data_IF_340455947669
#
_entry.id   IF_340455947669
#
_cell.length_a   1.000
_cell.length_b   1.000
_cell.length_c   1.000
_cell.angle_alpha   90.00
_cell.angle_beta   90.00
_cell.angle_gamma   90.00
#
_symmetry.space_group_name_H-M   'P 1'
#
loop_
_entity.id
_entity.type
_entity.pdbx_description
1 polymer ?
#
# COMPACT_ATOMS: atom_id res chain seq x y z
N UNK A 1 -39.60 -26.20 5.40
CA UNK A 1 -40.10 -24.62 6.17
C UNK A 1 -39.14 -24.14 6.35
N UNK A 2 -37.75 -24.01 6.60
CA UNK A 2 -36.65 -23.27 6.17
C UNK A 2 -36.53 -22.61 4.86
N UNK A 3 -36.85 -21.11 4.59
CA UNK A 3 -36.53 -20.59 3.60
C UNK A 3 -35.90 -19.19 4.47
N UNK A 4 -34.82 -18.53 3.39
CA UNK A 4 -34.31 -17.43 3.28
C UNK A 4 -35.08 -16.24 3.50
N UNK A 5 -35.63 -14.92 4.93
CA UNK A 5 -36.30 -14.32 4.62
C UNK A 5 -35.73 -12.84 4.31
N UNK A 6 -35.61 -12.21 3.50
CA UNK A 6 -35.46 -10.76 3.32
C UNK A 6 -36.40 -9.44 4.13
N UNK A 7 -36.52 -9.75 5.44
CA UNK A 7 -37.38 -8.81 6.20
C UNK A 7 -36.46 -7.95 7.34
N UNK A 8 -35.17 -8.36 7.02
CA UNK A 8 -34.18 -7.60 8.48
C UNK A 8 -33.42 -7.17 7.88
N UNK A 9 -33.92 -5.89 8.96
CA UNK A 9 -32.35 -4.56 8.99
C UNK A 9 -31.95 -3.95 9.58
N UNK A 10 -30.06 -3.70 9.56
CA UNK A 10 -29.05 -4.14 10.63
C UNK A 10 -28.70 -2.27 10.44
N UNK A 11 -27.75 -2.53 11.13
CA UNK A 11 -26.99 -1.48 11.36
C UNK A 11 -25.78 -1.30 12.24
N UNK A 12 -24.80 -0.55 11.55
CA UNK A 12 -23.27 -0.93 12.39
C UNK A 12 -23.36 -0.67 13.68
N UNK A 13 -22.50 -1.22 14.66
CA UNK A 13 -22.30 -1.02 15.56
C UNK A 13 -20.94 -1.24 16.26
N UNK A 14 -20.47 -1.30 17.99
CA UNK A 14 -19.34 -0.51 18.28
C UNK A 14 -18.04 -1.96 17.81
N UNK A 15 -16.96 -2.35 17.91
CA UNK A 15 -15.56 -3.06 17.89
C UNK A 15 -16.07 -3.87 19.39
N UNK A 16 -16.89 -2.99 20.88
CA UNK A 16 -17.24 -3.82 21.65
C UNK A 16 -17.37 -4.99 21.99
N UNK A 17 -18.71 -5.17 21.03
CA UNK A 17 -19.00 -6.68 20.38
C UNK A 17 -18.32 -7.99 20.31
N UNK A 18 -16.87 -7.46 19.95
CA UNK A 18 -16.09 -8.47 18.84
C UNK A 18 -15.59 -9.73 20.53
N UNK A 19 -15.62 -9.06 21.87
CA UNK A 19 -14.93 -9.50 22.97
C UNK A 19 -16.57 -10.03 23.66
N UNK A 20 -16.69 -11.45 23.53
CA UNK A 20 -17.61 -12.02 24.09
C UNK A 20 -17.80 -11.68 25.98
N UNK A 21 -16.92 -11.08 26.59
CA UNK A 21 -17.26 -10.86 28.03
C UNK A 21 -17.82 -9.45 27.73
N UNK A 22 -18.12 -8.67 26.98
CA UNK A 22 -18.38 -7.51 26.95
C UNK A 22 -20.06 -7.97 27.20
N UNK A 23 -20.86 -7.28 28.25
CA UNK A 23 -22.26 -7.07 28.19
C UNK A 23 -22.47 -5.79 28.79
N UNK A 24 -22.52 -4.85 27.77
CA UNK A 24 -22.96 -3.51 28.13
C UNK A 24 -24.21 -3.43 26.71
N UNK A 25 -25.38 -2.23 26.92
CA UNK A 25 -26.50 -1.95 25.77
C UNK A 25 -24.95 -0.93 24.68
N UNK A 26 -24.25 -0.33 24.77
CA UNK A 26 -23.49 -0.03 24.01
C UNK A 26 -23.02 -1.08 22.42
N UNK A 27 -23.02 -2.89 23.16
CA UNK A 27 -22.50 -3.42 21.92
C UNK A 27 -24.18 -3.66 20.73
N UNK A 28 -25.23 -3.11 21.33
CA UNK A 28 -26.57 -2.73 20.32
C UNK A 28 -26.45 -1.43 19.88
N UNK A 29 -25.96 -0.34 20.19
CA UNK A 29 -26.12 0.77 20.22
C UNK A 29 -25.53 0.65 18.53
N UNK A 30 -26.34 1.88 18.09
CA UNK A 30 -25.80 2.16 16.89
C UNK A 30 -24.84 3.43 16.31
N UNK A 31 -24.04 2.72 15.68
CA UNK A 31 -22.80 3.47 15.80
C UNK A 31 -22.66 4.57 14.63
N UNK A 32 -22.97 5.69 14.26
CA UNK A 32 -22.54 6.94 12.99
C UNK A 32 -21.31 6.49 12.88
N UNK A 33 -21.15 6.08 11.29
CA UNK A 33 -19.54 5.92 10.82
C UNK A 33 -19.58 7.59 10.18
N UNK A 34 -20.06 8.78 10.09
CA UNK A 34 -19.84 9.56 8.77
C UNK A 34 -19.50 10.25 10.43
N UNK A 35 -19.90 9.99 11.62
CA UNK A 35 -18.71 11.27 12.80
C UNK A 35 -17.34 10.76 13.07
N UNK A 36 -16.97 9.73 12.18
CA UNK A 36 -15.34 9.31 12.22
C UNK A 36 -14.40 10.65 11.83
N UNK A 37 -14.13 11.36 13.15
CA UNK A 37 -13.10 12.44 12.78
C UNK A 37 -11.83 11.67 12.11
N UNK A 38 -11.45 12.44 11.25
CA UNK A 38 -10.48 11.78 10.27
C UNK A 38 -9.63 12.48 11.21
N UNK A 39 -8.83 10.87 11.36
CA UNK A 39 -7.18 11.00 11.68
C UNK A 39 -6.41 12.06 11.62
N UNK A 40 -6.10 13.08 12.61
CA UNK A 40 -5.30 13.87 12.35
C UNK A 40 -4.05 13.31 11.18
N UNK A 41 -3.70 14.37 9.82
CA UNK A 41 -2.86 13.45 9.28
C UNK A 41 -1.54 13.77 9.85
N UNK A 42 -0.85 12.47 9.88
CA UNK A 42 0.31 12.65 11.12
C UNK A 42 1.11 12.57 9.92
N UNK A 43 2.33 13.22 9.89
CA UNK A 43 3.70 13.13 8.73
C UNK A 43 3.68 11.66 7.74
N UNK A 44 3.56 10.86 8.51
CA UNK A 44 3.70 9.05 8.06
C UNK A 44 2.46 9.26 7.25
N UNK A 45 1.24 9.47 7.32
CA UNK A 45 -0.34 9.52 6.30
C UNK A 45 -0.31 10.50 5.61
N UNK A 46 0.72 11.52 5.72
CA UNK A 46 1.05 12.46 4.24
C UNK A 46 1.89 11.55 3.40
N UNK A 47 2.88 11.14 4.10
CA UNK A 47 3.95 10.31 2.97
C UNK A 47 3.35 9.30 2.41
N UNK A 48 2.64 8.43 3.18
CA UNK A 48 1.29 7.04 2.63
C UNK A 48 0.72 8.09 1.56
N UNK A 49 -0.29 8.66 1.74
CA UNK A 49 -1.06 9.66 0.44
C UNK A 49 -0.31 10.01 -0.35
N UNK A 50 0.74 10.60 -0.45
CA UNK A 50 1.89 10.96 -1.60
C UNK A 50 2.32 10.29 -2.27
N UNK A 51 2.08 8.45 -1.96
CA UNK A 51 2.92 6.97 -2.43
C UNK A 51 1.74 6.91 -2.96
N UNK A 52 0.66 6.53 -2.55
CA UNK A 52 -0.53 5.96 -3.57
C UNK A 52 -0.88 6.93 -4.78
N UNK A 53 -0.63 8.43 -4.63
CA UNK A 53 -1.38 9.03 -5.90
C UNK A 53 -0.02 9.20 -7.07
N UNK A 54 0.79 9.10 -6.67
CA UNK A 54 1.93 8.84 -7.35
C UNK A 54 1.74 7.12 -8.19
N UNK A 55 1.67 6.60 -7.52
CA UNK A 55 1.43 5.23 -8.19
C UNK A 55 -0.02 4.89 -9.17
N UNK A 56 -0.65 5.75 -9.52
CA UNK A 56 -1.92 5.71 -10.50
C UNK A 56 -1.00 6.16 -11.92
N UNK A 57 -0.20 5.42 -12.73
CA UNK A 57 0.90 5.50 -13.82
C UNK A 57 -0.25 5.09 -15.08
N UNK A 58 -1.16 5.71 -15.00
CA UNK A 58 -1.86 5.85 -16.41
C UNK A 58 -1.21 6.36 -17.88
N UNK A 59 0.22 6.58 -17.50
CA UNK A 59 1.81 7.04 -17.90
C UNK A 59 2.78 5.80 -18.25
N UNK A 60 2.02 4.49 -18.75
CA UNK A 60 3.05 3.46 -19.10
C UNK A 60 2.96 4.02 -20.92
N UNK A 61 3.94 5.47 -21.15
CA UNK A 61 3.99 5.76 -22.47
C UNK A 61 5.30 5.12 -23.03
N UNK A 62 4.63 4.03 -23.90
CA UNK A 62 5.91 3.50 -24.41
C UNK A 62 7.10 3.94 -24.13
N UNK A 63 7.78 2.28 -23.85
CA UNK A 63 9.57 2.09 -24.70
C UNK A 63 9.14 1.75 -26.11
N UNK A 64 9.47 3.18 -26.53
CA UNK A 64 9.42 3.20 -27.94
C UNK A 64 11.39 2.77 -28.07
N UNK A 65 11.03 1.48 -28.78
CA UNK A 65 12.15 0.66 -29.12
C UNK A 65 12.20 1.09 -30.68
N UNK A 66 13.71 1.66 -30.46
CA UNK A 66 14.03 2.19 -32.59
C UNK A 66 15.19 0.50 -32.01
N UNK A 67 14.98 0.34 -33.25
CA UNK A 67 16.36 -1.09 -34.10
C UNK A 67 17.12 0.02 -33.97
N UNK A 68 18.12 -1.07 -33.83
CA UNK A 68 19.76 -1.25 -34.26
C UNK A 68 20.02 -0.32 -35.42
N UNK A 69 20.47 0.57 -34.87
CA UNK A 69 22.40 1.46 -35.52
C UNK A 69 23.45 1.49 -34.74
N UNK A 70 24.49 0.70 -35.16
CA UNK A 70 25.85 0.40 -34.71
C UNK A 70 26.81 1.58 -34.65
N UNK A 71 27.61 1.63 -33.58
CA UNK A 71 28.76 2.23 -33.80
C UNK A 71 28.60 3.81 -33.48
N UNK A 72 29.39 4.49 -32.81
CA UNK A 72 30.70 4.63 -32.42
C UNK A 72 31.43 4.89 -31.51
N UNK A 73 32.13 4.92 -30.07
CA UNK A 73 33.31 5.56 -29.78
C UNK A 73 33.02 6.94 -29.08
N UNK A 74 33.37 6.68 -27.82
CA UNK A 74 34.38 7.69 -27.32
C UNK A 74 34.00 7.76 -25.36
N UNK A 75 35.21 7.32 -24.83
CA UNK A 75 35.73 7.39 -23.89
C UNK A 75 34.98 8.06 -22.26
N UNK A 76 35.54 7.71 -21.03
CA UNK A 76 35.83 8.09 -19.96
C UNK A 76 35.01 7.23 -18.39
N UNK A 77 35.39 7.00 -17.66
CA UNK A 77 35.28 6.94 -16.06
C UNK A 77 34.09 5.87 -16.37
N UNK A 78 34.07 4.73 -15.09
CA UNK A 78 32.99 3.92 -14.84
C UNK A 78 32.26 4.92 -13.51
N UNK A 79 31.27 5.70 -13.91
CA UNK A 79 30.46 6.12 -12.73
C UNK A 79 29.54 4.14 -12.56
N UNK A 80 30.15 3.80 -11.35
CA UNK A 80 29.37 3.45 -10.66
C UNK A 80 27.90 4.00 -10.10
N UNK A 81 27.41 3.95 -10.62
CA UNK A 81 26.08 3.79 -10.36
C UNK A 81 25.37 3.03 -9.13
N UNK A 82 25.34 3.30 -8.12
CA UNK A 82 25.18 2.47 -6.36
C UNK A 82 24.13 1.75 -6.71
N UNK A 83 24.39 0.51 -6.83
CA UNK A 83 23.34 0.08 -6.54
C UNK A 83 22.17 0.05 -5.78
N UNK A 84 20.96 0.36 -5.84
CA UNK A 84 20.09 0.86 -5.33
C UNK A 84 19.87 -0.77 -4.23
N UNK A 85 19.46 -0.12 -2.92
CA UNK A 85 18.86 -1.04 -2.19
C UNK A 85 17.84 -2.18 -2.09
N UNK A 86 17.23 -1.80 -2.86
CA UNK A 86 16.04 -2.93 -3.16
C UNK A 86 16.77 -3.83 -4.78
N UNK A 87 17.33 -3.58 -5.56
CA UNK A 87 18.24 -4.20 -6.24
C UNK A 87 19.21 -5.15 -5.87
N UNK A 88 19.54 -4.63 -4.58
CA UNK A 88 20.66 -5.94 -3.55
C UNK A 88 19.81 -6.57 -3.10
N UNK A 89 18.49 -6.29 -2.43
CA UNK A 89 17.62 -6.93 -2.02
C UNK A 89 17.33 -8.16 -2.97
N UNK A 90 16.76 -7.86 -3.94
CA UNK A 90 16.02 -8.55 -5.19
C UNK A 90 17.19 -10.09 -5.34
N UNK A 91 18.21 -9.82 -5.19
CA UNK A 91 19.71 -10.41 -5.86
C UNK A 91 20.05 -10.86 -4.14
N UNK A 92 19.06 -11.25 -3.39
CA UNK A 92 19.29 -11.99 -2.26
C UNK A 92 20.83 -11.93 -1.62
N UNK A 93 20.61 -10.68 -1.22
CA UNK A 93 21.58 -10.04 -0.05
C UNK A 93 22.80 -10.49 0.82
N UNK A 94 23.82 -11.52 -0.04
CA UNK A 94 25.13 -11.87 0.43
C UNK A 94 25.85 -10.85 0.81
N UNK A 95 25.80 -10.32 1.90
CA UNK A 95 27.22 -9.21 2.74
C UNK A 95 28.45 -10.23 2.33
N UNK A 96 29.38 -10.08 2.13
CA UNK A 96 30.73 -10.73 2.44
C UNK A 96 31.44 -10.37 4.30
N UNK A 97 31.41 -11.76 4.12
CA UNK A 97 31.76 -11.76 5.91
C UNK A 97 33.39 -11.54 5.51
N UNK A 98 33.66 -10.44 5.93
CA UNK A 98 35.28 -10.22 6.07
C UNK A 98 35.89 -11.03 7.38
N UNK A 99 36.85 -11.85 7.26
CA UNK A 99 37.63 -12.24 8.61
C UNK A 99 38.14 -11.77 9.30
#
# INVERSE_FOLDING_TARGET
LLQSKNILTFHPVSTLVNNSRNNSPECLQPVDLSSKKEPKPTASSRMMKNWLLSGDSLKRKEFCSPESKEEQKEKAAPQHKPVGSLQLWLQGGKKPRTK
#
